data_IF_295880228966
#
_entry.id   IF_295880228966
#
_cell.length_a   1.000
_cell.length_b   1.000
_cell.length_c   1.000
_cell.angle_alpha   90.00
_cell.angle_beta   90.00
_cell.angle_gamma   90.00
#
_symmetry.space_group_name_H-M   'P 1'
#
loop_
_entity.id
_entity.type
_entity.pdbx_description
1 polymer ?
#
# COMPACT_ATOMS: atom_id res chain seq x y z
N UNK A 1 -8.07 3.13 1.87
CA UNK A 1 -7.87 4.67 1.56
C UNK A 1 -8.98 4.49 -0.04
N UNK A 2 -9.30 6.10 -0.73
CA UNK A 2 -9.79 6.16 -2.15
C UNK A 2 -10.73 5.16 -2.23
N UNK A 3 -11.43 4.73 -1.14
CA UNK A 3 -13.30 3.67 -1.19
C UNK A 3 -13.15 2.46 -1.91
N UNK A 4 -11.25 2.46 -1.81
CA UNK A 4 -11.38 0.75 -2.31
C UNK A 4 -11.66 -0.43 -0.89
N UNK A 5 -12.41 -1.36 -1.65
CA UNK A 5 -12.35 -2.27 -0.42
C UNK A 5 -11.86 -3.76 -0.31
N UNK A 6 -10.40 -3.29 -1.31
CA UNK A 6 -9.14 -4.27 -1.27
C UNK A 6 -8.24 -3.46 -1.73
N UNK A 7 -7.33 -3.75 -1.18
CA UNK A 7 -5.28 -3.01 -1.10
C UNK A 7 -4.63 -4.02 -2.33
N UNK A 8 -3.61 -3.12 -3.01
CA UNK A 8 -2.55 -3.82 -3.44
C UNK A 8 -2.11 -5.30 -3.15
N UNK A 9 -1.43 -5.06 -1.61
CA UNK A 9 -1.13 -6.07 -0.93
C UNK A 9 -2.13 -7.67 -1.03
N UNK A 10 -3.55 -7.42 -0.98
CA UNK A 10 -4.35 -8.21 -0.97
C UNK A 10 -4.98 -8.82 -2.33
N UNK A 11 -4.34 -8.09 -3.39
CA UNK A 11 -4.79 -8.65 -4.77
C UNK A 11 -3.53 -9.30 -4.80
N UNK A 12 -2.24 -8.73 -4.62
CA UNK A 12 -1.06 -9.81 -4.80
C UNK A 12 -1.17 -11.01 -4.50
N UNK A 13 -1.44 -11.10 -2.90
CA UNK A 13 -1.62 -11.90 -2.62
C UNK A 13 -2.33 -13.00 -3.00
N UNK A 14 -3.47 -12.61 -3.45
CA UNK A 14 -4.80 -13.36 -4.37
C UNK A 14 -4.24 -13.89 -5.74
N UNK A 15 -3.57 -13.30 -6.30
CA UNK A 15 -3.38 -13.22 -7.49
C UNK A 15 -2.02 -14.91 -7.65
N UNK A 16 -1.03 -14.25 -6.50
CA UNK A 16 -0.18 -15.61 -6.55
C UNK A 16 -0.62 -16.56 -5.79
N UNK A 17 -1.81 -16.89 -5.16
CA UNK A 17 -1.99 -17.88 -5.11
C UNK A 17 -2.16 -18.25 -3.60
N UNK A 18 -1.99 -17.33 -2.67
CA UNK A 18 -2.36 -17.46 -1.29
C UNK A 18 -3.60 -18.14 -1.13
N UNK A 19 -3.41 -19.05 0.04
CA UNK A 19 -4.82 -19.98 0.77
C UNK A 19 -5.45 -18.99 1.52
N UNK A 20 -5.52 -17.89 2.28
CA UNK A 20 -6.25 -17.02 2.52
C UNK A 20 -5.61 -15.77 3.17
N UNK A 21 -6.32 -14.85 3.63
CA UNK A 21 -5.46 -13.66 4.49
C UNK A 21 -5.93 -14.13 6.09
N UNK A 22 -4.86 -14.07 6.81
CA UNK A 22 -4.41 -13.73 7.51
C UNK A 22 -5.29 -12.86 8.68
N UNK A 23 -6.14 -12.81 9.57
CA UNK A 23 -7.04 -11.82 10.21
C UNK A 23 -6.23 -10.98 11.37
N UNK A 24 -5.03 -9.76 11.57
CA UNK A 24 -4.48 -9.74 12.39
C UNK A 24 -5.18 -9.54 13.90
N UNK A 25 -6.55 -8.98 13.72
CA UNK A 25 -7.12 -8.14 14.67
C UNK A 25 -6.83 -8.79 16.16
N UNK A 26 -6.63 -10.19 16.17
CA UNK A 26 -6.66 -10.95 17.60
C UNK A 26 -5.54 -10.81 18.05
N UNK A 27 -4.46 -10.40 17.45
CA UNK A 27 -2.90 -10.41 17.67
C UNK A 27 -2.42 -8.72 17.81
N UNK A 28 -2.99 -7.85 17.48
CA UNK A 28 -3.13 -6.39 17.78
C UNK A 28 -2.79 -5.92 18.78
N UNK A 29 -1.88 -5.42 18.89
CA UNK A 29 -1.85 -4.56 20.25
C UNK A 29 -1.12 -2.98 20.32
N UNK A 30 -1.26 -2.91 21.31
CA UNK A 30 -1.34 -1.29 21.73
C UNK A 30 -2.20 -0.01 20.95
N UNK A 31 -2.00 0.75 20.16
CA UNK A 31 -2.66 1.30 19.54
C UNK A 31 -3.28 0.82 17.80
N UNK A 32 -2.69 -0.07 17.64
CA UNK A 32 -3.28 -0.85 16.62
C UNK A 32 -4.52 -1.67 16.86
N UNK A 33 -4.78 -1.84 18.11
CA UNK A 33 -5.58 -2.75 18.37
C UNK A 33 -6.95 -1.84 18.60
N UNK A 34 -6.70 -0.89 19.12
CA UNK A 34 -7.51 0.49 19.12
C UNK A 34 -7.86 1.05 17.85
N UNK A 35 -6.99 1.15 16.77
CA UNK A 35 -7.23 0.89 15.86
C UNK A 35 -8.60 0.19 14.79
N UNK A 36 -8.13 -0.80 15.31
CA UNK A 36 -9.37 -2.06 14.59
C UNK A 36 -10.89 -1.91 15.52
N UNK A 37 -11.07 -1.06 16.45
CA UNK A 37 -11.91 -0.94 17.31
C UNK A 37 -12.66 0.31 16.55
N UNK A 38 -11.54 1.86 16.26
CA UNK A 38 -12.34 2.59 15.97
C UNK A 38 -12.77 2.32 14.24
N UNK A 39 -11.86 1.72 13.56
CA UNK A 39 -12.48 1.52 12.22
C UNK A 39 -12.84 -0.44 11.99
N UNK A 40 -13.90 -0.96 12.13
CA UNK A 40 -14.29 -2.23 12.41
C UNK A 40 -14.27 -2.74 10.78
N UNK A 41 -14.65 -1.97 9.85
CA UNK A 41 -14.91 -2.29 8.51
C UNK A 41 -13.53 -2.39 7.75
N UNK A 42 -12.41 -2.72 8.41
CA UNK A 42 -10.74 -2.41 7.92
C UNK A 42 -10.40 -3.58 6.83
N UNK A 43 -11.37 -5.01 7.15
CA UNK A 43 -11.48 -5.89 7.14
C UNK A 43 -9.83 -6.87 7.47
N UNK A 44 -9.24 -7.59 6.91
CA UNK A 44 -8.03 -8.58 7.28
C UNK A 44 -6.59 -7.82 7.00
N UNK A 45 -6.72 -6.01 6.86
CA UNK A 45 -5.82 -5.90 6.15
C UNK A 45 -5.14 -5.13 7.73
N UNK A 46 -3.85 -5.06 7.89
CA UNK A 46 -2.88 -4.45 8.82
C UNK A 46 -2.48 -3.20 8.99
N UNK A 47 -3.67 -2.15 9.72
CA UNK A 47 -3.17 -0.66 9.14
C UNK A 47 -1.75 -0.15 9.25
N UNK A 48 -1.01 0.59 8.76
CA UNK A 48 0.20 1.53 9.21
C UNK A 48 0.11 2.82 9.04
N UNK A 49 -0.49 2.83 10.54
CA UNK A 49 -0.88 3.97 11.00
C UNK A 49 0.05 5.41 11.36
N UNK A 50 1.17 5.02 10.85
CA UNK A 50 2.30 6.28 11.73
C UNK A 50 3.60 4.97 12.07
N UNK A 51 4.76 6.33 12.02
CA UNK A 51 6.14 5.68 12.40
C UNK A 51 6.70 6.08 13.42
N UNK A 52 5.71 7.04 14.27
CA UNK A 52 6.07 6.83 15.74
C UNK A 52 6.99 5.89 16.49
N UNK A 53 8.31 5.92 17.37
CA UNK A 53 8.75 4.37 17.94
C UNK A 53 7.41 3.84 18.32
N UNK A 54 6.33 4.10 19.44
CA UNK A 54 5.43 3.19 19.84
C UNK A 54 5.03 2.67 18.76
N UNK A 55 4.27 3.40 17.45
CA UNK A 55 3.77 2.85 16.45
C UNK A 55 4.27 1.60 15.92
N UNK A 56 5.77 2.20 15.77
CA UNK A 56 6.51 0.92 14.86
C UNK A 56 6.98 -0.26 16.04
N UNK A 57 6.96 -0.16 17.62
CA UNK A 57 6.80 -1.03 18.24
C UNK A 57 5.85 -1.96 18.02
N UNK A 58 4.37 -1.71 18.38
CA UNK A 58 3.00 -2.03 18.07
C UNK A 58 3.31 -2.53 16.63
N UNK A 59 3.50 -2.09 15.93
CA UNK A 59 3.58 -2.97 14.43
C UNK A 59 4.18 -4.04 14.55
N UNK A 60 5.24 -3.92 14.64
CA UNK A 60 6.57 -5.26 14.57
C UNK A 60 6.12 -6.53 16.17
N UNK A 61 5.67 -5.76 16.88
CA UNK A 61 4.67 -6.71 17.69
C UNK A 61 3.18 -7.94 17.18
N UNK A 62 2.74 -6.74 16.51
CA UNK A 62 1.47 -7.61 16.26
C UNK A 62 2.17 -8.40 14.62
N UNK A 63 2.82 -8.03 14.19
CA UNK A 63 3.30 -8.66 12.90
C UNK A 63 3.70 -9.90 13.52
N UNK A 64 4.58 -10.11 14.34
CA UNK A 64 5.40 -11.33 15.11
C UNK A 64 4.04 -11.76 15.42
N UNK A 65 2.76 -11.68 16.48
CA UNK A 65 2.25 -11.95 17.21
C UNK A 65 1.29 -13.16 16.02
N UNK A 66 1.08 -12.44 15.01
CA UNK A 66 0.29 -13.22 13.98
C UNK A 66 0.60 -14.05 13.10
N UNK A 67 -0.19 -15.13 13.28
CA UNK A 67 0.27 -16.70 12.80
C UNK A 67 0.22 -16.41 11.21
N UNK A 68 1.01 -15.94 10.44
CA UNK A 68 1.13 -16.15 9.28
C UNK A 68 2.26 -16.53 8.91
N UNK A 69 2.49 -17.34 7.23
CA UNK A 69 4.06 -17.60 6.90
C UNK A 69 4.52 -16.69 6.03
N UNK A 70 3.62 -15.47 5.50
CA UNK A 70 4.54 -14.83 4.94
C UNK A 70 3.97 -13.26 4.97
N UNK A 71 4.50 -11.98 5.28
CA UNK A 71 4.28 -10.34 5.02
C UNK A 71 4.17 -10.25 3.52
N UNK A 72 3.09 -9.53 3.25
CA UNK A 72 3.22 -8.71 2.09
C UNK A 72 2.88 -7.03 2.41
N UNK A 73 4.24 -6.51 1.55
CA UNK A 73 4.28 -5.02 2.67
C UNK A 73 4.02 -3.98 0.81
N UNK A 74 2.70 -3.75 1.19
CA UNK A 74 2.12 -2.95 0.15
C UNK A 74 1.97 -1.41 0.63
N UNK A 75 2.53 -0.77 1.13
CA UNK A 75 3.31 0.57 1.60
C UNK A 75 4.10 1.06 0.44
N UNK A 76 4.10 2.23 0.36
CA UNK A 76 4.62 2.93 -1.04
C UNK A 76 6.70 3.43 -0.65
N UNK A 77 6.40 3.72 0.67
CA UNK A 77 8.08 3.43 1.34
C UNK A 77 8.43 1.94 1.47
N UNK A 78 9.46 1.29 1.35
CA UNK A 78 9.98 0.15 1.97
C UNK A 78 10.13 0.07 3.47
N UNK A 79 9.02 -0.38 4.49
CA UNK A 79 8.55 -0.75 5.65
C UNK A 79 9.57 -1.04 6.48
N UNK A 80 10.82 -2.05 5.52
CA UNK A 80 11.70 -3.01 6.06
C UNK A 80 12.91 -1.85 6.50
N UNK A 81 12.74 -0.82 6.14
CA UNK A 81 13.63 0.50 6.77
C UNK A 81 13.63 0.75 8.20
N UNK A 82 12.28 0.58 8.65
CA UNK A 82 11.82 1.03 9.69
C UNK A 82 11.23 0.45 10.54
N UNK A 83 10.64 -0.77 9.62
CA UNK A 83 10.01 -1.97 11.11
C UNK A 83 10.98 -3.36 10.61
N UNK A 84 10.96 -3.93 11.88
CA UNK A 84 11.83 -5.61 11.97
C UNK A 84 10.81 -6.41 11.82
N UNK A 85 10.97 -7.12 10.78
CA UNK A 85 9.99 -8.02 10.74
C UNK A 85 11.01 -9.50 10.60
N UNK A 86 10.55 -10.39 11.07
CA UNK A 86 11.31 -11.72 11.28
C UNK A 86 10.79 -12.57 10.72
N UNK A 87 9.76 -12.73 9.67
CA UNK A 87 9.17 -13.55 9.02
C UNK A 87 9.51 -13.27 8.03
N UNK A 88 8.69 -13.87 6.75
CA UNK A 88 9.03 -14.40 5.32
C UNK A 88 9.06 -12.72 4.79
N UNK A 89 9.06 -12.24 3.87
CA UNK A 89 8.54 -11.17 3.63
C UNK A 89 8.70 -10.13 2.05
N UNK A 90 8.11 -10.04 1.49
CA UNK A 90 7.93 -9.85 -0.14
C UNK A 90 7.39 -8.06 0.04
N UNK A 91 8.03 -6.78 -0.66
CA UNK A 91 7.64 -5.92 -1.13
C UNK A 91 7.00 -6.03 -2.31
N UNK A 92 5.44 -5.54 -2.56
CA UNK A 92 5.18 -5.32 -3.53
C UNK A 92 4.90 -4.23 -4.11
N UNK A 93 5.11 -3.36 -5.71
CA UNK A 93 4.93 -2.17 -6.31
C UNK A 93 3.53 -2.35 -6.83
N UNK A 94 2.72 -1.28 -7.19
CA UNK A 94 1.88 -0.83 -7.96
C UNK A 94 1.56 0.26 -8.53
N UNK A 95 1.39 0.42 -10.03
CA UNK A 95 1.35 1.62 -10.65
C UNK A 95 -0.27 2.01 -10.97
N UNK A 96 -0.88 2.82 -11.38
CA UNK A 96 -1.80 3.58 -12.00
C UNK A 96 -2.45 3.15 -12.95
N UNK A 97 -3.06 1.71 -13.63
CA UNK A 97 -3.30 1.80 -15.15
C UNK A 97 -4.50 2.33 -15.14
N UNK A 98 -4.94 3.63 -16.32
CA UNK A 98 -5.86 4.11 -16.29
C UNK A 98 -6.84 3.00 -17.79
N UNK A 99 -8.20 2.84 -17.53
CA UNK A 99 -8.99 1.81 -18.57
C UNK A 99 -9.56 2.93 -18.89
N UNK A 100 -9.31 2.99 -20.27
CA UNK A 100 -10.07 3.86 -21.43
C UNK A 100 -9.72 4.85 -22.08
N UNK A 101 -11.04 5.61 -22.99
CA UNK A 101 -10.26 6.74 -23.86
C UNK A 101 -11.13 7.51 -23.58
N UNK A 102 -10.43 8.93 -23.67
CA UNK A 102 -9.18 9.49 -23.79
C UNK A 102 -8.70 9.25 -22.23
N UNK A 103 -7.20 8.80 -21.77
CA UNK A 103 -7.04 8.82 -20.67
C UNK A 103 -5.94 10.20 -20.43
N UNK A 104 -5.41 9.89 -19.47
CA UNK A 104 -4.31 11.58 -18.92
C UNK A 104 -3.49 11.87 -19.93
N UNK A 105 -2.83 10.84 -20.43
CA UNK A 105 -1.58 11.90 -20.99
C UNK A 105 -2.57 12.19 -22.30
N UNK A 106 -3.47 11.54 -23.32
CA UNK A 106 -4.33 12.42 -24.19
C UNK A 106 -4.86 13.94 -23.46
N UNK A 107 -5.20 13.95 -22.54
CA UNK A 107 -5.60 15.23 -21.80
C UNK A 107 -4.26 16.08 -21.54
N UNK A 108 -3.00 15.40 -20.91
CA UNK A 108 -2.70 16.38 -21.06
C UNK A 108 -1.84 16.49 -21.78
N UNK A 109 -1.57 16.28 -22.86
CA UNK A 109 -1.09 16.62 -24.86
C UNK A 109 -1.64 17.43 -24.84
N UNK A 110 -3.04 17.08 -25.16
CA UNK A 110 -3.97 18.31 -25.71
C UNK A 110 -3.99 19.63 -24.82
N UNK A 111 -3.79 20.17 -23.79
CA UNK A 111 -3.95 20.93 -23.44
C UNK A 111 -2.76 21.58 -23.33
N UNK A 112 -1.54 20.53 -23.20
CA UNK A 112 0.04 21.49 -23.32
C UNK A 112 0.13 22.18 -24.99
N UNK A 113 -0.31 21.37 -25.63
CA UNK A 113 -1.07 21.74 -27.15
C UNK A 113 -1.33 22.99 -27.29
N UNK A 114 -2.81 23.43 -26.33
CA UNK A 114 -3.33 24.35 -26.56
C UNK A 114 -2.91 25.42 -26.07
N UNK A 115 -2.20 25.65 -24.83
CA UNK A 115 -2.12 26.14 -23.94
C UNK A 115 -0.82 26.53 -23.40
N UNK A 116 0.30 25.61 -23.67
CA UNK A 116 1.70 25.71 -23.35
C UNK A 116 2.59 25.80 -24.48
N UNK A 117 2.97 27.42 -24.65
CA UNK A 117 3.91 27.96 -26.10
C UNK A 117 5.05 26.45 -25.86
N UNK A 118 5.47 26.26 -27.00
CA UNK A 118 6.42 25.31 -27.40
C UNK A 118 7.47 26.74 -27.03
N UNK A 119 8.70 26.11 -26.05
CA UNK A 119 9.89 27.29 -26.14
C UNK A 119 10.62 26.82 -27.39
N UNK A 120 10.58 27.64 -27.96
CA UNK A 120 11.86 27.89 -29.43
C UNK A 120 12.90 27.87 -28.84
N UNK A 121 13.43 26.31 -29.39
CA UNK A 121 14.67 25.96 -29.60
C UNK A 121 15.19 24.77 -28.29
N UNK A 122 14.45 23.77 -27.86
CA UNK A 122 14.64 22.68 -27.45
C UNK A 122 15.10 21.44 -28.54
N UNK A 123 16.31 21.73 -28.74
CA UNK A 123 16.70 20.59 -29.72
C UNK A 123 17.01 19.12 -28.77
N UNK A 124 16.40 18.11 -28.61
CA UNK A 124 16.96 16.92 -28.21
C UNK A 124 16.48 16.29 -29.37
N UNK A 125 18.13 15.62 -29.83
CA UNK A 125 18.37 14.49 -30.67
C UNK A 125 17.71 13.32 -30.14
#
# INVERSE_FOLDING_TARGET
HGHMRIGAGTVAAQKHGAAELVDPREFAVGRLAETFRIYPNIGTLLPAMGYGDEQVKDLEKTIANTPCDTVVIATPIDLQRIVKINKPTVKIGYDLQEIGYPNFDVILTDFCNKYVKKAAGCGCK
#
